data_IF_727057615554
#
_entry.id   IF_727057615554
#
_cell.length_a   1.000
_cell.length_b   1.000
_cell.length_c   1.000
_cell.angle_alpha   90.00
_cell.angle_beta   90.00
_cell.angle_gamma   90.00
#
_symmetry.space_group_name_H-M   'P 1'
#
loop_
_entity.id
_entity.type
_entity.pdbx_description
1 polymer ?
#
# COMPACT_ATOMS: atom_id res chain seq x y z
N UNK A 1 16.85 -26.26 37.77
CA UNK A 1 16.01 -25.48 37.29
C UNK A 1 16.17 -23.83 37.94
N UNK A 2 15.91 -23.19 36.91
CA UNK A 2 15.49 -21.83 36.70
C UNK A 2 15.12 -20.98 36.38
N UNK A 3 13.94 -21.00 35.16
CA UNK A 3 13.74 -20.45 34.41
C UNK A 3 13.82 -18.84 34.40
N UNK A 4 14.81 -17.74 33.64
CA UNK A 4 14.36 -16.44 33.43
C UNK A 4 13.97 -16.33 32.37
N UNK A 5 12.75 -16.78 32.01
CA UNK A 5 11.56 -16.27 31.43
C UNK A 5 10.45 -15.05 32.08
N UNK A 6 11.39 -14.33 32.71
CA UNK A 6 10.54 -13.30 33.66
C UNK A 6 10.23 -12.01 32.85
N UNK A 7 9.06 -11.83 31.82
CA UNK A 7 7.94 -11.23 31.64
C UNK A 7 8.76 -10.00 30.80
N UNK A 8 8.80 -10.33 29.44
CA UNK A 8 8.79 -9.26 28.02
C UNK A 8 7.08 -8.97 28.40
N UNK A 9 6.70 -8.22 28.94
CA UNK A 9 5.60 -7.98 28.79
C UNK A 9 4.92 -7.56 27.46
N UNK A 10 4.70 -8.54 26.65
CA UNK A 10 4.29 -7.71 25.00
C UNK A 10 2.92 -7.06 25.70
N UNK A 11 2.72 -5.60 25.09
CA UNK A 11 1.93 -4.76 25.00
C UNK A 11 0.64 -5.04 24.24
N UNK A 12 0.03 -5.93 25.62
CA UNK A 12 -1.65 -6.73 24.91
C UNK A 12 -2.14 -4.86 24.73
N UNK A 13 -1.57 -5.15 23.90
CA UNK A 13 -3.10 -4.01 22.58
C UNK A 13 -4.10 -4.89 22.18
N UNK A 14 -4.85 -4.79 23.21
CA UNK A 14 -6.55 -5.34 23.37
C UNK A 14 -7.19 -4.74 22.40
N UNK A 15 -6.28 -2.88 22.08
CA UNK A 15 -7.49 -2.43 20.70
C UNK A 15 -8.12 -2.97 19.74
N UNK A 16 -9.42 -3.57 19.91
CA UNK A 16 -10.20 -3.80 18.91
C UNK A 16 -9.99 -2.73 17.53
N UNK A 17 -8.65 -2.88 17.13
CA UNK A 17 -8.33 -1.93 15.80
C UNK A 17 -9.67 -2.89 15.09
N UNK A 18 -10.83 -2.02 14.32
CA UNK A 18 -11.36 -2.26 12.99
C UNK A 18 -10.34 -2.45 12.19
N UNK A 19 -10.28 -3.87 11.59
CA UNK A 19 -9.56 -3.80 10.37
C UNK A 19 -9.62 -3.07 9.43
N UNK A 20 -9.07 -2.00 8.88
CA UNK A 20 -8.76 -1.09 7.90
C UNK A 20 -8.67 0.02 8.59
N UNK A 21 -8.70 0.17 9.83
CA UNK A 21 -8.82 1.55 10.37
C UNK A 21 -7.61 1.54 11.69
N UNK A 22 -6.90 1.06 11.74
CA UNK A 22 -5.60 0.75 12.40
C UNK A 22 -4.79 1.78 12.69
N UNK A 23 -3.56 2.09 13.06
CA UNK A 23 -3.06 3.06 13.50
C UNK A 23 -1.60 2.87 12.15
N UNK A 24 -1.45 1.45 12.05
CA UNK A 24 -0.53 0.68 10.70
C UNK A 24 -0.92 1.20 9.75
N UNK A 25 -2.18 0.97 9.51
CA UNK A 25 -3.08 1.19 8.05
C UNK A 25 -2.53 3.11 7.80
N UNK A 26 -2.53 3.81 8.65
CA UNK A 26 -3.03 5.32 8.32
C UNK A 26 -1.66 5.68 7.90
N UNK A 27 -1.00 5.31 9.02
CA UNK A 27 1.00 5.39 8.70
C UNK A 27 1.33 4.94 7.38
N UNK A 28 1.05 3.20 7.02
CA UNK A 28 1.03 3.12 5.79
C UNK A 28 0.16 4.19 4.63
N UNK A 29 -0.72 4.56 4.63
CA UNK A 29 -1.40 6.04 3.56
C UNK A 29 -0.64 7.52 3.52
N UNK A 30 -0.08 7.82 4.77
CA UNK A 30 0.54 8.87 5.22
C UNK A 30 1.68 8.43 4.56
N UNK A 31 2.85 7.38 4.86
CA UNK A 31 3.80 7.08 3.85
C UNK A 31 3.81 7.19 2.10
N UNK A 32 2.53 6.34 1.88
CA UNK A 32 2.27 5.94 0.53
C UNK A 32 1.88 7.90 -0.31
N UNK A 33 1.39 8.62 0.45
CA UNK A 33 1.49 9.94 0.12
C UNK A 33 2.60 11.02 -0.14
N UNK A 34 3.30 10.47 0.91
CA UNK A 34 4.72 11.01 1.21
C UNK A 34 4.98 10.79 -0.28
N UNK A 35 5.68 9.26 -0.50
CA UNK A 35 6.22 9.01 -1.22
C UNK A 35 5.73 9.45 -2.55
N UNK A 36 4.79 9.76 -3.23
CA UNK A 36 4.32 10.12 -4.19
C UNK A 36 4.40 11.27 -4.63
N UNK A 37 4.05 12.28 -3.31
CA UNK A 37 4.88 13.77 -2.98
C UNK A 37 6.43 13.84 -3.76
N UNK A 38 7.18 13.09 -2.95
CA UNK A 38 8.73 13.00 -3.25
C UNK A 38 8.96 12.39 -4.87
N UNK A 39 8.06 11.90 -5.18
CA UNK A 39 8.33 10.92 -6.87
C UNK A 39 7.64 11.08 -7.38
N UNK A 40 7.08 12.40 -7.81
CA UNK A 40 5.50 12.29 -8.59
C UNK A 40 5.98 11.67 -9.85
N UNK A 41 7.05 11.92 -10.66
CA UNK A 41 7.17 10.96 -11.97
C UNK A 41 7.24 9.49 -11.82
N UNK A 42 7.75 9.11 -10.88
CA UNK A 42 7.46 7.42 -10.79
C UNK A 42 5.60 7.17 -10.57
N UNK A 43 5.44 7.95 -9.60
CA UNK A 43 4.10 7.69 -9.66
C UNK A 43 3.26 8.20 -10.62
N UNK A 44 3.44 9.12 -12.24
CA UNK A 44 2.59 9.35 -13.12
C UNK A 44 3.24 8.52 -13.98
N UNK A 45 4.65 7.75 -14.34
CA UNK A 45 4.69 6.42 -14.98
C UNK A 45 4.08 5.48 -14.34
N UNK A 46 3.55 4.76 -12.82
CA UNK A 46 3.07 3.90 -12.79
C UNK A 46 1.15 3.93 -13.14
N UNK A 47 1.03 4.92 -12.89
CA UNK A 47 -0.64 5.11 -13.49
C UNK A 47 -0.98 5.26 -14.89
N UNK A 48 0.17 5.45 -16.10
CA UNK A 48 0.03 5.29 -17.35
C UNK A 48 0.67 4.01 -17.47
N UNK A 49 0.68 3.28 -16.76
CA UNK A 49 1.23 1.92 -17.24
C UNK A 49 -0.03 1.18 -16.65
N UNK A 50 -0.62 1.39 -15.80
CA UNK A 50 -2.09 0.61 -15.05
C UNK A 50 -2.70 -0.01 -16.31
N UNK A 51 -3.41 1.43 -17.08
CA UNK A 51 -4.39 0.93 -18.11
C UNK A 51 -4.13 -0.05 -18.92
N UNK A 52 -2.74 -0.05 -19.49
CA UNK A 52 -1.60 -1.06 -20.52
C UNK A 52 -2.18 -2.77 -19.63
N UNK A 53 -1.84 -2.61 -18.27
CA UNK A 53 -1.65 -4.17 -17.23
C UNK A 53 -3.29 -4.54 -17.27
N UNK A 54 -4.30 -3.36 -17.39
CA UNK A 54 -5.34 -3.51 -17.00
C UNK A 54 -6.34 -4.71 -18.25
N UNK A 55 -6.09 -4.03 -19.55
CA UNK A 55 -6.41 -5.30 -20.53
C UNK A 55 -6.35 -6.50 -20.42
N UNK A 56 -5.35 -7.25 -19.65
CA UNK A 56 -5.27 -8.44 -19.24
C UNK A 56 -5.59 -9.19 -18.36
N UNK A 57 -6.62 -8.29 -18.45
CA UNK A 57 -7.58 -8.85 -16.90
C UNK A 57 -7.64 -8.48 -15.05
N UNK A 58 -7.01 -7.86 -15.02
CA UNK A 58 -6.17 -7.01 -13.53
C UNK A 58 -4.87 -6.01 -13.69
N UNK A 59 -4.53 -5.49 -12.92
CA UNK A 59 -3.36 -4.74 -12.35
C UNK A 59 -2.52 -5.16 -11.07
N UNK A 60 -1.66 -5.44 -10.97
CA UNK A 60 -0.52 -6.06 -10.18
C UNK A 60 -0.05 -4.89 -9.79
N UNK A 61 -0.30 -4.28 -8.66
CA UNK A 61 0.96 -2.93 -7.96
C UNK A 61 1.92 -3.14 -7.55
N UNK A 62 2.20 -4.43 -7.10
CA UNK A 62 3.62 -5.18 -7.20
C UNK A 62 4.75 -4.85 -8.29
N UNK A 63 3.84 -5.50 -9.47
CA UNK A 63 4.30 -5.25 -10.55
C UNK A 63 4.62 -3.71 -10.95
N UNK A 64 3.78 -2.92 -11.34
CA UNK A 64 4.40 -1.54 -11.27
C UNK A 64 5.40 -1.25 -10.08
N UNK A 65 5.39 -1.49 -9.03
CA UNK A 65 6.53 -1.22 -8.55
C UNK A 65 7.64 -1.57 -8.47
N UNK A 66 7.85 -2.69 -8.98
CA UNK A 66 9.02 -3.36 -9.82
C UNK A 66 9.42 -2.84 -11.21
N UNK A 67 8.64 -2.23 -11.94
CA UNK A 67 8.61 -1.38 -13.29
C UNK A 67 9.45 -0.27 -12.80
N UNK A 68 9.02 0.70 -11.33
CA UNK A 68 9.51 1.58 -11.20
C UNK A 68 10.67 1.45 -10.87
N UNK A 69 11.29 0.49 -10.28
CA UNK A 69 12.54 0.15 -9.53
C UNK A 69 13.57 -0.05 -10.49
N UNK A 70 13.08 -0.98 -11.80
CA UNK A 70 13.89 -1.34 -12.79
C UNK A 70 13.95 -0.23 -13.84
N UNK A 71 13.15 0.72 -14.23
CA UNK A 71 12.77 1.00 -15.61
C UNK A 71 13.34 2.99 -14.86
N UNK A 72 13.30 3.27 -13.69
CA UNK A 72 13.16 4.73 -13.20
C UNK A 72 14.44 5.00 -12.08
N UNK A 73 14.95 3.38 -11.75
CA UNK A 73 15.40 3.47 -10.08
C UNK A 73 15.48 3.91 -9.30
N UNK A 74 13.67 3.96 -8.91
CA UNK A 74 13.50 4.55 -7.31
C UNK A 74 13.13 3.91 -6.64
N UNK A 75 13.42 3.83 -5.42
CA UNK A 75 13.27 2.88 -4.48
C UNK A 75 11.49 2.95 -4.19
N UNK A 76 10.75 1.85 -3.98
CA UNK A 76 9.64 1.81 -3.21
C UNK A 76 9.72 0.79 -1.93
N UNK A 77 8.84 0.60 -0.90
CA UNK A 77 8.77 -0.18 0.13
C UNK A 77 7.73 -0.99 -0.68
N UNK A 78 7.48 -2.81 -0.45
CA UNK A 78 6.68 -3.37 -0.97
C UNK A 78 5.68 -3.33 0.25
N UNK A 79 6.22 -3.08 1.06
CA UNK A 79 4.86 -2.68 2.22
C UNK A 79 3.41 -1.68 2.10
N UNK A 80 4.41 -0.51 1.25
CA UNK A 80 3.51 0.51 0.76
C UNK A 80 2.18 -0.07 -0.81
N UNK A 81 2.63 -1.37 -0.94
CA UNK A 81 1.58 -1.32 -2.30
C UNK A 81 0.67 -1.38 -2.31
N UNK A 82 -0.26 -2.04 -0.85
CA UNK A 82 -1.69 -1.79 -0.69
C UNK A 82 -2.74 -0.52 -0.96
N UNK A 83 -1.30 0.49 0.09
CA UNK A 83 -1.84 2.20 0.20
C UNK A 83 -1.65 2.63 -0.90
N UNK A 84 -0.93 2.10 -2.35
CA UNK A 84 -0.74 2.81 -3.39
C UNK A 84 -1.75 2.76 -4.15
N UNK A 85 -2.47 1.21 -4.49
CA UNK A 85 -3.30 0.52 -5.61
C UNK A 85 -4.37 1.52 -4.71
N UNK A 86 -5.00 1.67 -3.44
CA UNK A 86 -6.09 1.97 -3.08
C UNK A 86 -6.17 3.54 -3.44
N UNK A 87 -4.81 4.63 -2.93
CA UNK A 87 -4.96 5.53 -3.73
C UNK A 87 -5.08 5.74 -5.49
N UNK A 88 -4.63 4.89 -6.14
CA UNK A 88 -4.77 5.01 -7.22
C UNK A 88 -5.85 5.00 -7.64
N UNK A 89 -6.77 3.81 -7.20
CA UNK A 89 -8.52 3.49 -7.25
C UNK A 89 -8.69 4.83 -7.12
N UNK A 90 -8.95 5.71 -5.87
CA UNK A 90 -9.31 6.72 -5.66
C UNK A 90 -9.15 8.11 -6.72
N UNK A 91 -8.07 7.69 -7.05
CA UNK A 91 -7.72 9.35 -7.76
C UNK A 91 -8.16 9.18 -9.51
N UNK A 92 -8.25 8.03 -9.90
CA UNK A 92 -8.75 7.46 -11.56
C UNK A 92 -9.87 6.57 -11.15
N UNK A 93 -10.82 6.94 -11.50
CA UNK A 93 -12.03 6.27 -11.83
C UNK A 93 -11.88 5.08 -12.90
N UNK A 94 -10.78 4.92 -13.74
CA UNK A 94 -11.00 4.29 -14.71
C UNK A 94 -10.19 2.97 -14.81
N UNK A 95 -9.42 3.35 -12.97
CA UNK A 95 -8.86 2.11 -12.91
C UNK A 95 -9.55 1.57 -11.62
N UNK A 96 -10.83 2.18 -10.91
CA UNK A 96 -11.93 1.22 -10.16
C UNK A 96 -12.05 0.28 -10.31
N UNK A 97 -11.79 -0.33 -9.30
CA UNK A 97 -11.47 -2.30 -9.04
C UNK A 97 -10.89 -2.89 -10.28
N UNK A 98 -10.01 -2.26 -10.85
CA UNK A 98 -8.61 -2.84 -11.71
C UNK A 98 -7.63 -3.56 -10.36
N UNK A 99 -7.64 -3.66 -9.37
CA UNK A 99 -6.64 -3.74 -8.85
C UNK A 99 -6.83 -5.25 -7.92
N UNK A 100 -6.42 -6.16 -8.46
CA UNK A 100 -6.79 -7.42 -7.59
C UNK A 100 -6.14 -7.51 -5.95
N UNK A 101 -6.89 -6.83 -5.22
CA UNK A 101 -6.72 -6.18 -4.05
C UNK A 101 -7.41 -7.96 -3.27
N UNK A 102 -6.52 -7.91 -2.28
CA UNK A 102 -6.72 -8.79 -1.11
C UNK A 102 -7.21 -7.94 -0.20
N UNK A 103 -8.23 -7.91 0.83
CA UNK A 103 -8.27 -7.14 2.20
C UNK A 103 -7.23 -6.95 3.09
N UNK A 104 -6.91 -5.82 3.23
CA UNK A 104 -5.38 -4.94 3.62
C UNK A 104 -6.30 -3.90 5.11
N UNK A 105 -5.03 -3.43 5.47
CA UNK A 105 -5.10 -2.89 6.62
C UNK A 105 -5.48 -1.08 6.58
N UNK A 106 -5.16 -1.15 5.09
CA UNK A 106 -5.34 -0.13 4.78
C UNK A 106 -6.71 0.53 3.85
N UNK A 107 -7.61 -0.26 3.91
CA UNK A 107 -8.86 -0.16 3.52
C UNK A 107 -9.84 0.47 4.10
N UNK A 108 -9.92 1.09 5.47
CA UNK A 108 -10.72 2.28 6.27
C UNK A 108 -10.36 3.68 5.48
N UNK A 109 -8.92 4.20 4.92
CA UNK A 109 -8.18 5.36 4.64
C UNK A 109 -8.57 5.79 3.56
N UNK A 110 -9.35 5.26 2.44
CA UNK A 110 -9.30 5.66 1.29
C UNK A 110 -10.26 6.60 0.58
N UNK A 111 -10.94 7.44 1.72
CA UNK A 111 -11.53 8.72 1.53
C UNK A 111 -11.05 9.75 1.80
N UNK A 112 -9.95 10.41 1.10
CA UNK A 112 -9.24 11.95 1.04
C UNK A 112 -9.25 12.64 -0.42
#
# INVERSE_FOLDING_TARGET
MRNDERYRQKPMSSQLEIFGLGADGEQDMAEARTWIGEHPRAWDFMVEQAPRLNRKGYVSINYLIHMVRNELHVGVKNGLAPSLARIMEARYPHLRHAFNKHRSKSDGFVDE
#
